data_IF_908983450111
#
_entry.id   IF_908983450111
#
_cell.length_a   1.000
_cell.length_b   1.000
_cell.length_c   1.000
_cell.angle_alpha   90.00
_cell.angle_beta   90.00
_cell.angle_gamma   90.00
#
_symmetry.space_group_name_H-M   'P 1'
#
loop_
_entity.id
_entity.type
_entity.pdbx_description
1 polymer ?
#
# COMPACT_ATOMS: atom_id res chain seq x y z
N UNK A 1 -19.83 27.18 -28.25
CA UNK A 1 -20.88 27.73 -27.87
C UNK A 1 -21.66 28.41 -28.52
N UNK A 2 -21.36 29.47 -29.15
CA UNK A 2 -21.80 29.44 -30.73
C UNK A 2 -22.86 30.87 -30.70
N UNK A 3 -22.66 31.71 -29.67
CA UNK A 3 -23.78 32.62 -29.80
C UNK A 3 -24.41 33.70 -30.74
N UNK A 4 -23.78 33.16 -32.05
CA UNK A 4 -24.68 34.00 -33.44
C UNK A 4 -24.32 34.77 -33.50
N UNK A 5 -23.83 35.97 -32.90
CA UNK A 5 -23.47 37.29 -33.66
C UNK A 5 -22.38 37.83 -35.04
N UNK A 6 -21.71 36.42 -34.98
CA UNK A 6 -20.77 35.92 -35.82
C UNK A 6 -21.14 34.64 -36.50
N UNK A 7 -21.31 35.09 -37.31
CA UNK A 7 -21.62 33.52 -38.26
C UNK A 7 -21.11 33.26 -39.71
N UNK A 8 -20.79 32.41 -40.28
CA UNK A 8 -20.16 31.70 -41.10
C UNK A 8 -21.13 31.91 -42.23
N UNK A 9 -20.49 32.32 -43.41
CA UNK A 9 -20.90 32.81 -44.87
C UNK A 9 -20.68 31.79 -45.93
N UNK A 10 -21.54 30.86 -46.81
CA UNK A 10 -21.06 30.44 -47.72
C UNK A 10 -20.41 30.88 -48.63
N UNK A 11 -19.90 32.44 -48.94
CA UNK A 11 -18.86 32.89 -49.83
C UNK A 11 -17.81 32.51 -49.69
N UNK A 12 -16.77 31.71 -48.93
CA UNK A 12 -15.93 31.19 -48.71
C UNK A 12 -15.70 29.91 -48.55
N UNK A 13 -15.15 28.81 -49.05
CA UNK A 13 -15.01 27.24 -49.14
C UNK A 13 -14.33 26.77 -48.14
N UNK A 14 -12.86 27.88 -48.25
CA UNK A 14 -11.23 27.61 -47.04
C UNK A 14 -12.48 27.52 -45.47
N UNK A 15 -13.78 28.47 -45.51
CA UNK A 15 -13.85 28.84 -44.00
C UNK A 15 -14.67 27.68 -43.62
N UNK A 16 -15.47 27.25 -44.70
CA UNK A 16 -15.81 26.11 -44.23
C UNK A 16 -15.36 24.92 -43.83
N UNK A 17 -14.06 24.57 -44.02
CA UNK A 17 -13.24 23.45 -44.12
C UNK A 17 -12.67 23.68 -42.75
N UNK A 18 -12.16 25.30 -42.73
CA UNK A 18 -11.49 25.31 -41.25
C UNK A 18 -12.61 25.14 -40.09
N UNK A 19 -13.39 25.65 -40.37
CA UNK A 19 -14.67 25.37 -39.25
C UNK A 19 -15.02 23.61 -38.95
N UNK A 20 -14.71 22.87 -39.97
CA UNK A 20 -15.09 21.43 -39.80
C UNK A 20 -13.44 20.52 -39.39
N UNK A 21 -12.63 21.48 -39.27
CA UNK A 21 -11.02 21.11 -38.93
C UNK A 21 -10.99 21.08 -37.81
N UNK A 22 -11.50 22.61 -37.52
CA UNK A 22 -11.48 23.20 -35.69
C UNK A 22 -12.46 22.28 -34.80
N UNK A 23 -13.80 22.46 -35.69
CA UNK A 23 -14.68 21.31 -34.56
C UNK A 23 -14.22 19.86 -34.49
N UNK A 24 -13.25 18.85 -35.27
CA UNK A 24 -12.77 17.98 -35.07
C UNK A 24 -11.25 17.97 -34.34
N UNK A 25 -10.59 18.60 -34.23
CA UNK A 25 -9.87 18.94 -33.45
C UNK A 25 -10.22 19.25 -32.04
N UNK A 26 -11.14 20.67 -32.37
CA UNK A 26 -11.58 20.76 -30.43
C UNK A 26 -12.33 19.59 -29.66
N UNK A 27 -12.91 18.58 -30.51
CA UNK A 27 -13.63 17.91 -30.16
C UNK A 27 -12.02 16.82 -29.70
N UNK A 28 -11.47 16.21 -30.03
CA UNK A 28 -10.32 15.68 -30.22
C UNK A 28 -9.99 16.25 -28.68
N UNK A 29 -9.05 17.59 -28.47
CA UNK A 29 -8.26 17.98 -27.49
C UNK A 29 -9.66 18.08 -25.61
N UNK A 30 -10.73 18.04 -26.38
CA UNK A 30 -11.53 18.38 -25.33
C UNK A 30 -11.95 16.70 -24.97
N UNK A 31 -12.15 15.56 -25.51
CA UNK A 31 -11.92 14.55 -25.22
C UNK A 31 -10.75 13.79 -24.45
N UNK A 32 -9.73 13.99 -24.90
CA UNK A 32 -8.62 13.87 -24.40
C UNK A 32 -8.25 14.84 -22.89
N UNK A 33 -8.56 16.20 -22.74
CA UNK A 33 -8.62 16.66 -21.66
C UNK A 33 -9.22 16.16 -20.35
N UNK A 34 -10.85 15.70 -20.47
CA UNK A 34 -11.70 15.17 -20.01
C UNK A 34 -11.30 13.61 -19.81
N UNK A 35 -10.58 13.43 -20.46
CA UNK A 35 -10.37 11.87 -20.04
C UNK A 35 -8.85 11.87 -18.75
N UNK A 36 -8.18 12.89 -19.61
CA UNK A 36 -7.09 12.88 -18.27
C UNK A 36 -7.46 13.29 -16.91
N UNK A 37 -8.67 14.05 -17.00
CA UNK A 37 -9.08 14.75 -15.94
C UNK A 37 -9.42 13.60 -14.87
N UNK A 38 -10.32 12.63 -15.33
CA UNK A 38 -11.62 11.47 -15.21
C UNK A 38 -9.94 10.44 -14.74
N UNK A 39 -9.02 10.26 -15.11
CA UNK A 39 -8.43 9.04 -15.13
C UNK A 39 -7.50 10.00 -13.74
N UNK A 40 -7.10 11.30 -13.73
CA UNK A 40 -6.42 11.78 -12.72
C UNK A 40 -7.35 11.85 -11.16
N UNK A 41 -8.47 12.11 -11.60
CA UNK A 41 -9.43 11.99 -9.94
C UNK A 41 -9.23 10.50 -9.68
N UNK A 42 -9.72 9.61 -10.38
CA UNK A 42 -10.08 8.19 -10.19
C UNK A 42 -9.18 7.60 -9.42
N UNK A 43 -7.89 7.98 -10.06
CA UNK A 43 -6.74 7.19 -9.22
C UNK A 43 -6.89 6.69 -7.56
N UNK A 44 -6.71 5.56 -7.74
CA UNK A 44 -6.64 5.15 -5.72
C UNK A 44 -5.79 5.73 -4.90
N UNK A 45 -4.84 6.38 -5.48
CA UNK A 45 -3.48 6.92 -4.27
C UNK A 45 -4.34 7.75 -3.17
N UNK A 46 -5.27 8.13 -3.40
CA UNK A 46 -6.11 8.40 -2.13
C UNK A 46 -6.34 7.52 -0.94
N UNK A 47 -6.98 6.45 -1.76
CA UNK A 47 -7.13 5.12 -0.49
C UNK A 47 -5.74 4.71 0.11
N UNK A 48 -4.52 4.54 -0.25
CA UNK A 48 -3.34 4.55 0.07
C UNK A 48 -3.30 5.21 1.63
N UNK A 49 -3.76 6.51 1.73
CA UNK A 49 -3.61 6.86 2.43
C UNK A 49 -4.67 6.92 4.04
N UNK A 50 -5.50 5.90 3.67
CA UNK A 50 -6.86 5.34 4.74
C UNK A 50 -5.86 3.96 5.22
N UNK A 51 -5.21 3.71 4.67
CA UNK A 51 -4.45 2.31 4.65
C UNK A 51 -3.38 2.70 5.62
N UNK A 52 -3.44 2.43 7.27
CA UNK A 52 -2.48 2.52 8.32
C UNK A 52 -1.88 1.55 8.85
N UNK A 53 -0.48 1.73 8.93
CA UNK A 53 0.15 0.53 9.45
C UNK A 53 0.83 0.91 10.94
N UNK A 54 1.03 -0.09 11.64
CA UNK A 54 1.45 0.47 13.08
C UNK A 54 3.14 1.72 13.20
N UNK A 55 3.30 2.15 13.72
CA UNK A 55 4.38 3.34 13.85
C UNK A 55 5.79 1.98 14.00
N UNK A 56 5.19 1.48 14.85
CA UNK A 56 6.49 0.24 15.12
C UNK A 56 6.20 -1.17 15.44
N UNK A 57 7.14 -1.71 14.41
CA UNK A 57 7.01 -3.05 14.46
C UNK A 57 7.72 -3.40 16.36
N UNK A 58 6.88 -5.27 16.22
CA UNK A 58 7.60 -5.60 17.93
C UNK A 58 7.92 -7.18 17.37
N UNK A 59 8.98 -7.35 18.55
CA UNK A 59 9.41 -8.76 18.56
C UNK A 59 8.89 -9.38 19.83
N UNK A 60 8.28 -10.66 20.12
CA UNK A 60 8.24 -11.05 21.16
C UNK A 60 7.43 -12.63 21.24
N UNK A 61 7.40 -13.42 22.34
CA UNK A 61 7.09 -14.98 22.40
C UNK A 61 5.45 -14.81 21.81
N UNK A 62 5.02 -15.93 21.22
CA UNK A 62 3.77 -16.39 20.87
C UNK A 62 3.54 -17.71 20.43
N UNK A 63 2.85 -18.59 21.82
CA UNK A 63 2.96 -19.36 21.83
C UNK A 63 4.46 -20.37 21.71
N UNK A 64 5.25 -20.19 22.21
CA UNK A 64 6.89 -20.36 22.57
C UNK A 64 7.62 -20.51 21.65
N UNK A 65 7.02 -19.20 20.22
CA UNK A 65 7.84 -19.44 19.31
C UNK A 65 8.18 -17.25 19.03
N UNK A 66 9.54 -16.93 18.79
CA UNK A 66 9.64 -15.57 18.87
C UNK A 66 8.88 -15.39 17.05
N UNK A 67 8.41 -14.12 17.51
CA UNK A 67 7.43 -13.43 15.93
C UNK A 67 7.45 -12.45 16.11
N UNK A 68 8.44 -11.25 15.04
CA UNK A 68 8.08 -9.88 14.02
C UNK A 68 6.81 -10.02 13.59
N UNK A 69 5.88 -8.77 14.36
CA UNK A 69 4.72 -8.34 14.15
C UNK A 69 4.20 -6.65 14.33
N UNK A 70 3.85 -6.33 13.06
CA UNK A 70 3.19 -4.99 12.95
C UNK A 70 1.88 -5.17 12.76
N UNK A 71 1.37 -4.67 12.88
CA UNK A 71 -0.22 -4.01 12.74
C UNK A 71 -0.33 -3.06 11.45
N UNK A 72 -1.57 -3.54 10.79
CA UNK A 72 -2.17 -2.94 9.75
C UNK A 72 -3.46 -2.52 9.86
N UNK A 73 -4.51 -1.47 8.98
CA UNK A 73 -6.05 -1.72 9.42
C UNK A 73 -6.48 -0.23 8.29
N UNK A 74 -7.50 -0.37 7.91
CA UNK A 74 -8.50 0.37 7.36
C UNK A 74 -8.87 1.82 7.99
N UNK A 75 -9.02 2.42 7.91
CA UNK A 75 -9.85 3.49 8.37
C UNK A 75 -11.79 3.66 7.82
N UNK A 76 -11.20 3.14 6.84
CA UNK A 76 -12.96 3.27 5.77
C UNK A 76 -13.59 2.04 6.51
N UNK A 77 -14.79 2.66 6.22
CA UNK A 77 -16.01 1.24 6.61
C UNK A 77 -16.05 -0.09 5.01
N UNK A 78 -15.67 0.75 3.63
CA UNK A 78 -15.49 0.32 2.61
C UNK A 78 -14.18 -0.80 2.05
N UNK A 79 -14.38 -1.85 1.77
CA UNK A 79 -13.79 -3.06 1.82
C UNK A 79 -12.21 -2.56 0.89
N UNK A 80 -11.30 -3.60 1.32
CA UNK A 80 -10.04 -3.92 0.40
C UNK A 80 -10.20 -5.44 -0.44
N UNK A 81 -10.68 -5.51 -1.50
CA UNK A 81 -10.86 -6.69 -2.21
C UNK A 81 -9.83 -7.53 -2.08
N UNK A 82 -9.59 -8.56 -2.42
CA UNK A 82 -8.52 -9.51 -2.62
C UNK A 82 -7.22 -8.59 -1.84
N UNK A 83 -7.34 -7.90 -0.74
CA UNK A 83 -6.28 -7.71 0.04
C UNK A 83 -5.27 -8.89 0.48
N UNK A 84 -3.66 -8.64 0.45
CA UNK A 84 -2.43 -9.00 0.56
C UNK A 84 -1.72 -8.83 0.84
N UNK A 85 -0.61 -9.12 1.76
CA UNK A 85 0.03 -8.38 2.53
C UNK A 85 1.50 -9.02 2.27
N UNK A 86 2.62 -8.26 1.79
CA UNK A 86 3.68 -8.72 1.92
C UNK A 86 4.72 -7.92 2.46
N UNK A 87 6.29 -8.69 3.20
CA UNK A 87 7.24 -7.71 3.35
C UNK A 87 8.71 -7.85 2.86
N UNK A 88 9.35 -7.51 2.87
CA UNK A 88 11.11 -7.72 2.27
C UNK A 88 11.85 -6.88 3.22
N UNK A 89 12.70 -7.23 3.18
CA UNK A 89 14.03 -7.19 4.39
C UNK A 89 14.70 -6.52 3.20
N UNK A 90 14.94 -5.33 3.59
CA UNK A 90 16.43 -4.47 3.41
C UNK A 90 17.43 -4.42 3.63
N UNK A 91 18.63 -5.06 3.54
CA UNK A 91 20.04 -5.25 3.98
C UNK A 91 20.99 -5.24 3.02
N UNK A 92 21.97 -4.72 3.18
CA UNK A 92 23.18 -5.15 2.13
C UNK A 92 24.07 -6.30 2.82
N UNK A 93 24.46 -6.75 1.74
CA UNK A 93 25.08 -7.81 1.85
C UNK A 93 26.46 -8.39 1.10
N UNK A 94 27.41 -9.33 1.61
CA UNK A 94 28.93 -9.54 0.86
C UNK A 94 28.40 -11.16 0.40
N UNK A 95 28.76 -11.21 -0.80
CA UNK A 95 28.13 -12.91 -1.39
C UNK A 95 29.97 -14.09 -0.83
N UNK A 96 29.79 -15.23 -0.75
CA UNK A 96 31.10 -16.11 0.06
C UNK A 96 32.08 -15.57 -1.67
N UNK A 97 31.63 -15.26 -2.74
CA UNK A 97 32.10 -15.54 -3.89
C UNK A 97 33.17 -14.03 -3.73
N UNK A 98 32.26 -13.09 -2.87
CA UNK A 98 32.90 -11.47 -2.46
C UNK A 98 32.56 -10.12 -3.36
N UNK A 99 31.05 -10.79 -3.88
CA UNK A 99 30.37 -9.78 -4.37
C UNK A 99 29.93 -9.06 -3.30
N UNK A 100 29.23 -7.52 -3.16
CA UNK A 100 28.63 -6.71 -2.82
C UNK A 100 27.45 -6.38 -3.45
N UNK A 101 26.55 -6.94 -2.84
CA UNK A 101 25.00 -6.52 -3.00
C UNK A 101 24.55 -5.16 -2.46
N UNK A 102 24.45 -4.07 -2.65
CA UNK A 102 23.62 -3.21 -1.99
C UNK A 102 21.90 -3.20 -2.15
N UNK A 103 21.49 -3.00 -0.89
CA UNK A 103 20.18 -2.84 -0.45
C UNK A 103 19.59 -4.33 -0.96
N UNK A 104 20.02 -5.54 -0.39
CA UNK A 104 19.96 -7.07 -1.06
C UNK A 104 18.59 -6.84 -0.49
N UNK A 105 16.77 -7.30 -1.65
CA UNK A 105 15.97 -7.70 -0.84
C UNK A 105 15.88 -9.19 -0.59
N UNK A 106 15.40 -9.47 0.46
CA UNK A 106 14.76 -10.88 1.14
C UNK A 106 13.50 -10.69 1.13
N UNK A 107 12.45 -11.74 0.65
CA UNK A 107 10.70 -11.59 1.32
C UNK A 107 11.23 -12.39 2.98
N UNK A 108 10.27 -11.60 3.15
CA UNK A 108 9.71 -11.90 4.95
C UNK A 108 8.31 -12.55 5.18
N UNK A 109 8.28 -14.51 5.26
CA UNK A 109 6.85 -14.76 5.00
C UNK A 109 6.35 -14.35 5.96
N UNK A 110 4.93 -14.08 5.60
CA UNK A 110 3.82 -13.34 6.22
C UNK A 110 2.54 -14.24 6.62
N UNK A 111 2.79 -15.15 5.98
CA UNK A 111 1.47 -16.55 5.27
C UNK A 111 1.47 -16.82 4.34
N UNK A 112 2.93 -16.63 3.53
CA UNK A 112 2.34 -17.03 1.94
C UNK A 112 2.16 -18.57 1.15
N UNK A 113 2.49 -19.47 2.36
CA UNK A 113 2.54 -20.91 2.26
C UNK A 113 1.29 -21.37 2.63
N UNK A 114 1.03 -20.32 3.82
CA UNK A 114 -0.48 -20.91 4.60
C UNK A 114 -2.05 -20.52 3.50
N UNK A 115 -1.33 -19.30 2.53
CA UNK A 115 -2.16 -17.95 2.38
C UNK A 115 -3.36 -17.37 3.33
N UNK A 116 -1.91 -17.24 4.52
CA UNK A 116 -2.80 -16.10 5.54
C UNK A 116 -2.37 -15.04 5.26
N UNK A 117 -1.62 -14.57 4.07
CA UNK A 117 -1.00 -13.46 3.55
C UNK A 117 -2.30 -12.88 2.80
N UNK A 118 -3.05 -13.51 2.45
CA UNK A 118 -4.61 -12.64 1.79
C UNK A 118 -5.43 -12.46 2.99
N UNK A 119 -5.63 -11.80 3.42
CA UNK A 119 -6.14 -10.74 4.89
C UNK A 119 -7.55 -10.74 4.27
N UNK A 120 -8.60 -10.15 5.24
CA UNK A 120 -9.79 -9.95 5.16
C UNK A 120 -9.94 -8.97 6.29
N UNK A 121 -9.63 -8.04 6.05
CA UNK A 121 -8.86 -6.43 7.27
C UNK A 121 -10.25 -5.43 6.87
N UNK A 122 -10.78 -5.95 8.29
CA UNK A 122 -12.33 -4.90 8.38
C UNK A 122 -12.02 -4.45 9.32
N UNK A 123 -11.63 -5.47 10.48
CA UNK A 123 -10.78 -4.81 12.34
C UNK A 123 -9.09 -4.71 11.86
N UNK A 124 -8.40 -3.81 13.07
CA UNK A 124 -6.68 -3.98 12.49
C UNK A 124 -6.41 -5.20 13.05
N UNK A 125 -6.00 -6.10 11.91
CA UNK A 125 -4.98 -7.50 12.27
C UNK A 125 -3.29 -7.06 12.48
N UNK A 126 -3.00 -7.72 13.43
CA UNK A 126 -1.50 -7.96 13.59
C UNK A 126 -1.35 -9.33 12.40
N UNK A 127 -0.18 -8.67 12.10
CA UNK A 127 0.78 -9.51 10.59
C UNK A 127 1.83 -10.26 11.53
N UNK A 128 1.85 -11.32 11.46
CA UNK A 128 2.75 -12.46 12.17
C UNK A 128 3.65 -12.80 11.40
N UNK A 129 5.09 -12.42 11.31
CA UNK A 129 6.16 -13.49 10.89
C UNK A 129 6.90 -14.41 11.92
N UNK A 130 6.74 -15.64 11.75
CA UNK A 130 7.14 -16.35 12.55
C UNK A 130 8.94 -16.42 12.48
N UNK A 131 9.77 -16.27 12.94
CA UNK A 131 11.16 -16.16 13.21
C UNK A 131 11.67 -18.04 13.52
N UNK A 132 11.85 -18.33 12.35
CA UNK A 132 11.79 -19.73 11.99
C UNK A 132 13.04 -19.97 11.13
N UNK A 133 13.90 -21.51 11.21
CA UNK A 133 15.27 -21.02 11.11
C UNK A 133 15.43 -20.83 9.14
N UNK A 134 14.64 -20.52 8.87
CA UNK A 134 14.41 -20.02 7.42
C UNK A 134 14.63 -18.08 7.37
N UNK A 135 14.08 -17.96 8.90
CA UNK A 135 13.70 -16.38 9.17
C UNK A 135 15.19 -15.41 8.47
N UNK A 136 15.46 -14.55 8.04
CA UNK A 136 16.39 -13.79 7.85
C UNK A 136 16.81 -13.08 9.48
N UNK A 137 15.83 -13.33 10.63
CA UNK A 137 15.61 -12.78 11.98
C UNK A 137 16.19 -13.84 13.14
N UNK A 138 16.50 -15.10 12.05
CA UNK A 138 17.16 -16.37 12.64
C UNK A 138 18.48 -16.22 13.94
N UNK A 139 19.38 -15.42 13.43
CA UNK A 139 20.43 -15.08 14.44
C UNK A 139 20.95 -14.14 15.01
N UNK A 140 19.69 -13.03 14.82
CA UNK A 140 19.71 -12.20 15.42
C UNK A 140 18.65 -12.43 17.00
N UNK A 141 19.87 -11.48 17.54
CA UNK A 141 19.68 -11.43 19.09
C UNK A 141 18.99 -9.82 19.32
N UNK A 142 18.59 -9.70 20.16
CA UNK A 142 18.01 -8.21 20.95
C UNK A 142 19.64 -7.49 21.28
N UNK A 143 20.25 -7.76 21.48
CA UNK A 143 21.73 -7.29 21.31
C UNK A 143 22.33 -6.42 20.36
N UNK A 144 22.09 -7.60 19.38
CA UNK A 144 22.37 -7.54 17.74
C UNK A 144 22.05 -6.45 16.91
N UNK A 145 20.16 -6.63 17.22
CA UNK A 145 18.94 -6.06 16.70
C UNK A 145 19.56 -4.23 16.44
N UNK A 146 19.94 -3.57 17.52
CA UNK A 146 20.30 -2.25 17.92
C UNK A 146 21.65 -2.05 16.84
N UNK A 147 22.26 -2.69 16.17
CA UNK A 147 23.12 -2.70 16.02
C UNK A 147 23.36 -3.09 14.19
N UNK A 148 22.25 -3.72 13.45
CA UNK A 148 21.62 -3.86 12.58
C UNK A 148 21.64 -2.96 11.44
N UNK A 149 22.18 -2.65 10.36
CA UNK A 149 21.60 -1.89 9.45
C UNK A 149 20.96 -2.76 8.70
N UNK A 150 19.28 -2.58 9.41
CA UNK A 150 18.74 -3.49 8.06
C UNK A 150 17.20 -2.34 8.19
N UNK A 151 15.85 -2.63 6.94
CA UNK A 151 14.69 -1.93 6.90
C UNK A 151 13.79 -3.00 6.62
N UNK A 152 13.05 -3.14 7.12
CA UNK A 152 11.67 -4.09 6.60
C UNK A 152 10.81 -3.27 5.89
N UNK A 153 10.53 -3.54 4.53
CA UNK A 153 9.22 -2.73 3.88
C UNK A 153 8.07 -3.79 3.60
N UNK A 154 7.22 -3.69 4.32
CA UNK A 154 5.92 -3.60 4.45
C UNK A 154 5.15 -3.25 3.36
N UNK A 155 4.65 -4.06 2.59
CA UNK A 155 3.77 -3.72 1.45
C UNK A 155 2.30 -4.08 1.30
N UNK A 156 0.95 -3.45 1.40
CA UNK A 156 -0.44 -4.00 1.40
C UNK A 156 -0.94 -3.32 0.02
N UNK A 157 -1.62 -4.89 -0.74
CA UNK A 157 -1.58 -4.56 -1.96
C UNK A 157 -3.80 -4.98 -1.98
N UNK A 158 -4.19 -4.54 -2.72
CA UNK A 158 -5.50 -5.28 -3.22
C UNK A 158 -6.53 -4.09 -4.20
N UNK A 159 -7.51 -4.38 -4.32
CA UNK A 159 -8.86 -3.61 -4.87
C UNK A 159 -9.14 -2.72 -4.24
N UNK A 160 -9.67 -1.59 -4.64
CA UNK A 160 -10.96 -0.22 -4.11
C UNK A 160 -11.98 -0.91 -4.64
N UNK A 161 -12.74 -1.00 -3.39
CA UNK A 161 -14.51 -1.92 -4.16
C UNK A 161 -15.00 -1.30 -4.82
N UNK A 162 -14.89 0.50 -4.57
CA UNK A 162 -16.18 0.98 -5.66
C UNK A 162 -15.28 1.49 -7.41
N UNK A 163 -14.11 1.17 -7.07
CA UNK A 163 -13.53 1.70 -8.73
C UNK A 163 -13.18 0.15 -9.05
N UNK A 164 -12.88 -1.02 -8.88
CA UNK A 164 -12.13 -1.97 -8.84
C UNK A 164 -10.74 -2.18 -9.61
N UNK A 165 -10.04 -0.77 -9.16
CA UNK A 165 -8.73 -0.65 -9.00
C UNK A 165 -7.72 -0.97 -7.92
N UNK A 166 -6.51 -1.78 -8.53
CA UNK A 166 -5.63 -1.61 -7.48
C UNK A 166 -5.09 -0.99 -6.94
N UNK A 167 -4.65 -0.70 -5.72
CA UNK A 167 -3.79 0.43 -4.94
C UNK A 167 -2.82 -0.37 -3.94
N UNK A 168 -2.01 -0.10 -3.62
CA UNK A 168 -0.61 -0.51 -2.92
C UNK A 168 -0.19 0.60 -1.65
N UNK A 169 -0.60 0.22 -0.45
CA UNK A 169 0.32 1.12 0.61
C UNK A 169 1.33 0.16 0.86
N UNK A 170 2.22 0.94 1.14
CA UNK A 170 3.93 0.99 1.81
C UNK A 170 4.17 1.82 2.84
N UNK A 171 4.89 1.18 3.89
CA UNK A 171 5.41 1.50 5.12
C UNK A 171 6.80 0.72 5.51
N UNK A 172 7.99 1.66 6.46
CA UNK A 172 8.55 0.77 6.83
C UNK A 172 9.51 0.34 7.92
N UNK A 173 10.27 -0.71 8.72
CA UNK A 173 10.55 -0.33 9.70
C UNK A 173 11.96 -0.26 9.71
N UNK A 174 12.29 1.21 10.08
CA UNK A 174 14.17 0.54 10.43
C UNK A 174 14.34 -0.55 11.46
N UNK A 175 15.61 -0.70 11.80
CA UNK A 175 16.16 -1.23 13.51
C UNK A 175 15.81 -0.42 14.54
N UNK A 176 15.95 0.71 14.69
CA UNK A 176 15.37 1.63 15.56
C UNK A 176 13.68 1.62 16.41
N UNK A 177 12.85 1.32 14.88
CA UNK A 177 11.65 1.16 15.13
C UNK A 177 10.69 -0.06 15.57
N UNK A 178 12.14 -1.25 15.66
CA UNK A 178 11.68 -2.72 16.00
C UNK A 178 11.99 -2.62 17.30
N UNK A 179 10.55 -3.20 18.18
CA UNK A 179 10.47 -3.18 19.76
C UNK A 179 10.75 -4.42 20.04
N UNK A 180 11.36 -4.77 20.66
CA UNK A 180 11.80 -6.31 21.32
C UNK A 180 11.51 -6.20 22.57
N UNK A 181 10.48 -7.17 22.94
CA UNK A 181 10.22 -7.78 24.11
C UNK A 181 8.64 -6.80 24.07
N UNK A 182 8.23 -5.96 22.97
CA UNK A 182 6.82 -5.57 23.34
C UNK A 182 5.87 -6.72 22.71
N UNK A 183 4.42 -5.90 23.12
CA UNK A 183 3.29 -6.48 22.90
C UNK A 183 2.27 -5.39 21.92
N UNK A 184 1.25 -5.60 21.03
CA UNK A 184 0.28 -4.43 20.92
C UNK A 184 -0.67 -4.10 21.84
N UNK A 185 -1.37 -3.03 22.22
CA UNK A 185 -2.47 -3.50 23.34
C UNK A 185 -3.38 -3.16 22.27
N UNK A 186 -4.26 -4.11 22.83
CA UNK A 186 -5.93 -4.57 22.21
C UNK A 186 -6.61 -3.80 22.09
N UNK A 187 -6.78 -3.25 20.56
CA UNK A 187 -8.08 -2.32 20.22
C UNK A 187 -9.16 -2.48 19.78
N UNK A 188 -10.04 -3.74 20.41
CA UNK A 188 -10.78 -4.30 19.80
C UNK A 188 -11.75 -4.00 21.75
N UNK A 189 -13.25 -3.71 21.74
CA UNK A 189 -13.95 -3.55 22.39
C UNK A 189 -15.39 -3.96 22.13
N UNK A 190 -15.87 -4.56 22.72
CA UNK A 190 -17.33 -4.68 22.65
C UNK A 190 -18.86 -4.28 22.99
N UNK A 191 -19.17 -3.41 22.31
CA UNK A 191 -20.19 -2.14 23.17
C UNK A 191 -21.56 -2.36 22.48
N UNK A 192 -22.06 -2.88 23.05
CA UNK A 192 -24.00 -2.86 22.42
C UNK A 192 -24.19 -3.73 21.44
N UNK A 193 -23.63 -4.98 21.31
CA UNK A 193 -23.40 -5.78 19.95
C UNK A 193 -22.81 -5.76 18.98
N UNK A 194 -21.89 -4.36 18.77
CA UNK A 194 -21.30 -3.83 17.91
C UNK A 194 -19.62 -4.28 18.44
N UNK A 195 -18.40 -4.45 17.78
CA UNK A 195 -17.31 -4.64 17.87
C UNK A 195 -16.98 -2.84 17.61
N UNK A 196 -16.18 -2.37 18.60
CA UNK A 196 -15.57 -1.02 18.00
C UNK A 196 -14.27 -1.00 18.24
N UNK A 197 -13.24 -0.32 17.32
CA UNK A 197 -11.78 -0.12 17.15
C UNK A 197 -11.63 1.29 17.71
N UNK A 198 -10.92 1.32 18.82
CA UNK A 198 -10.22 2.54 19.60
C UNK A 198 -8.50 2.67 18.78
N UNK A 199 -8.70 3.41 17.57
CA UNK A 199 -7.42 3.74 16.83
C UNK A 199 -6.45 4.89 17.73
N UNK A 200 -6.82 5.42 19.02
CA UNK A 200 -5.91 6.29 19.59
C UNK A 200 -5.08 5.44 20.40
N UNK A 201 -5.08 4.18 20.46
CA UNK A 201 -4.12 3.10 21.41
C UNK A 201 -3.33 1.87 21.00
#
# INVERSE_FOLDING_TARGET
>A
IGYGYRVITDKCPEGIVLLLVQSVLGSIVNAFMVGCMFVKISQPKKRAETLVFSTNAVISMRDGRLCLMFRVGDLRNSHIVEASIRAKLIKSKQTKEGEFIPLNQTDINVGYNTGDDRLFLVSPLIICHEINQNSPFWDISQAHLSKEELEIVVILEGMVEATGMTCQARSSYVSSEIKWGYRFTPVLTLEDGFYEVDYNS
#
